data_IF_182185081546
#
_entry.id   IF_182185081546
#
_cell.length_a   1.000
_cell.length_b   1.000
_cell.length_c   1.000
_cell.angle_alpha   90.00
_cell.angle_beta   90.00
_cell.angle_gamma   90.00
#
_symmetry.space_group_name_H-M   'P 1'
#
loop_
_entity.id
_entity.type
_entity.pdbx_description
1 polymer ?
#
# COMPACT_ATOMS: atom_id res chain seq x y z
N UNK A 1 13.36 -1.20 -8.64
CA UNK A 1 13.92 -1.55 -7.24
C UNK A 1 13.21 -2.07 -6.28
N UNK A 2 13.91 -3.48 -5.74
CA UNK A 2 13.36 -4.17 -4.66
C UNK A 2 14.04 -3.80 -3.47
N UNK A 3 13.56 -3.45 -1.86
CA UNK A 3 13.72 -2.93 -0.97
C UNK A 3 13.71 -5.02 0.07
N UNK A 4 14.33 -4.98 -0.12
CA UNK A 4 14.47 -6.66 1.23
C UNK A 4 13.77 -5.98 2.59
N UNK A 5 13.13 -6.45 2.95
CA UNK A 5 12.17 -5.80 4.30
C UNK A 5 10.90 -7.10 4.64
N UNK A 6 11.30 -7.51 6.03
CA UNK A 6 10.37 -8.07 6.31
C UNK A 6 8.84 -7.21 7.54
N UNK A 7 9.18 -6.28 7.53
CA UNK A 7 8.34 -5.34 8.11
C UNK A 7 8.29 -4.14 7.58
N UNK A 8 6.86 -2.96 7.66
CA UNK A 8 6.69 -1.87 7.20
C UNK A 8 8.26 -0.72 7.74
N UNK A 9 8.61 -0.94 9.22
CA UNK A 9 9.50 -0.14 9.81
C UNK A 9 11.07 -0.52 8.98
N UNK A 10 11.34 -1.95 8.75
CA UNK A 10 12.32 -2.32 8.09
C UNK A 10 12.58 -1.98 7.01
N UNK A 11 11.54 -1.82 6.00
CA UNK A 11 11.16 -0.98 4.89
C UNK A 11 12.05 0.40 4.54
N UNK A 12 11.42 1.15 5.62
CA UNK A 12 11.78 2.83 5.77
C UNK A 12 12.63 2.69 6.47
N UNK A 13 13.97 1.54 7.24
CA UNK A 13 14.94 1.86 7.98
C UNK A 13 16.10 1.55 6.33
N UNK A 14 15.59 0.74 5.62
CA UNK A 14 16.42 0.53 4.19
C UNK A 14 16.42 1.64 2.85
N UNK A 15 15.71 2.25 3.05
CA UNK A 15 15.43 3.52 2.28
C UNK A 15 16.23 4.78 2.76
N UNK A 16 16.98 6.32 1.89
CA UNK A 16 17.26 7.12 2.54
C UNK A 16 16.37 7.75 2.98
N UNK A 17 17.58 8.78 4.00
CA UNK A 17 16.89 9.83 4.87
C UNK A 17 15.95 10.51 4.48
N UNK A 18 16.06 10.59 3.25
CA UNK A 18 15.06 12.12 2.84
C UNK A 18 13.95 11.13 2.23
N UNK A 19 14.05 9.85 1.80
CA UNK A 19 12.94 9.33 1.43
C UNK A 19 11.95 8.56 2.48
N UNK A 20 12.70 8.49 3.85
CA UNK A 20 12.08 7.88 5.61
C UNK A 20 11.32 8.89 5.61
N UNK A 21 11.23 10.64 5.61
CA UNK A 21 10.86 11.69 6.01
C UNK A 21 9.13 11.69 4.81
N UNK A 22 8.88 11.66 4.06
CA UNK A 22 8.00 11.41 2.82
C UNK A 22 7.60 10.25 2.57
N UNK A 23 8.15 9.26 3.34
CA UNK A 23 7.38 7.69 3.05
C UNK A 23 6.40 8.04 4.56
N UNK A 24 6.95 8.19 5.27
CA UNK A 24 6.45 8.13 7.08
C UNK A 24 5.11 9.10 6.51
N UNK A 25 5.19 10.02 6.16
CA UNK A 25 3.95 11.20 5.71
C UNK A 25 2.88 10.69 4.94
N UNK A 26 3.55 9.87 4.10
CA UNK A 26 2.29 8.98 3.10
C UNK A 26 1.59 8.04 4.10
N UNK A 27 2.46 7.25 4.67
CA UNK A 27 1.41 6.00 5.54
C UNK A 27 1.04 6.44 6.52
N UNK A 28 1.38 7.32 7.32
CA UNK A 28 0.48 8.29 8.38
C UNK A 28 -0.87 8.75 7.62
N UNK A 29 -0.36 9.61 6.29
CA UNK A 29 -1.85 10.00 5.53
C UNK A 29 -2.76 9.68 4.82
N UNK A 30 -2.58 7.69 4.03
CA UNK A 30 -3.49 7.07 4.06
C UNK A 30 -3.87 6.54 5.24
N UNK A 31 -3.30 5.81 5.99
CA UNK A 31 -4.01 5.33 7.19
C UNK A 31 -4.66 6.07 8.05
N UNK A 32 -4.91 7.25 8.09
CA UNK A 32 -5.78 8.13 8.38
C UNK A 32 -7.38 8.53 7.74
N UNK A 33 -7.09 8.43 6.53
CA UNK A 33 -7.86 8.82 5.80
C UNK A 33 -8.29 7.53 5.17
N UNK A 34 -7.93 6.43 5.82
CA UNK A 34 -8.88 5.05 4.88
C UNK A 34 -9.76 4.70 5.81
N UNK A 35 -11.15 4.04 5.56
CA UNK A 35 -12.34 3.95 6.70
C UNK A 35 -11.48 2.92 7.50
N UNK A 36 -12.33 2.21 9.05
CA UNK A 36 -12.07 1.11 9.80
C UNK A 36 -12.52 -0.04 8.78
N UNK A 37 -11.15 -1.02 9.12
CA UNK A 37 -11.54 -2.46 8.77
C UNK A 37 -10.37 -2.43 7.32
N UNK A 38 -9.04 -1.90 7.08
CA UNK A 38 -8.29 -2.08 6.40
C UNK A 38 -7.02 -2.53 7.34
N UNK A 39 -6.12 -3.18 7.01
CA UNK A 39 -5.20 -3.19 7.44
C UNK A 39 -3.09 -3.04 6.80
N UNK A 40 -2.85 -2.40 7.55
CA UNK A 40 -1.24 -2.33 7.34
C UNK A 40 -0.22 -3.02 7.14
N UNK A 41 0.08 -3.62 6.39
CA UNK A 41 1.50 -4.67 5.97
C UNK A 41 2.24 -4.22 4.92
N UNK A 42 2.84 -5.46 5.06
CA UNK A 42 4.03 -5.29 3.48
C UNK A 42 3.33 -6.61 2.80
N UNK A 43 2.80 -5.98 1.59
CA UNK A 43 2.53 -6.53 0.65
C UNK A 43 3.45 -6.42 -0.68
N UNK A 44 3.73 -7.86 -1.72
CA UNK A 44 4.82 -7.99 -2.31
C UNK A 44 6.12 -6.63 -2.12
N UNK A 45 6.75 -6.91 -1.01
CA UNK A 45 7.74 -5.84 0.04
C UNK A 45 7.37 -4.07 -0.24
N UNK A 46 6.01 -4.31 -0.07
CA UNK A 46 5.69 -2.74 -0.33
C UNK A 46 4.85 -2.21 1.11
N UNK A 47 5.31 -1.36 1.51
CA UNK A 47 3.84 -0.93 2.56
C UNK A 47 2.66 -0.77 1.80
N UNK A 48 1.87 -1.13 2.29
CA UNK A 48 0.10 -1.77 1.46
C UNK A 48 -0.81 -1.78 2.80
N UNK A 49 -1.84 -1.22 2.46
CA UNK A 49 -3.84 -1.37 2.80
C UNK A 49 -4.31 -2.82 2.39
N UNK A 50 -4.57 -3.44 3.09
CA UNK A 50 -5.61 -4.67 2.45
C UNK A 50 -6.55 -4.83 3.22
N UNK A 51 -8.13 -5.19 2.47
CA UNK A 51 -8.83 -5.78 3.44
C UNK A 51 -8.30 -7.36 3.95
N UNK A 52 -8.89 -7.89 4.94
CA UNK A 52 -8.16 -8.88 6.08
C UNK A 52 -8.68 -10.16 5.84
N UNK A 53 -8.58 -10.99 6.11
CA UNK A 53 -9.36 -12.46 5.68
C UNK A 53 -10.91 -12.34 6.68
N UNK A 54 -10.58 -11.43 8.01
CA UNK A 54 -11.33 -11.92 9.01
C UNK A 54 -12.82 -10.81 7.72
N UNK A 55 -12.55 -9.94 7.37
CA UNK A 55 -13.57 -9.29 7.01
C UNK A 55 -14.53 -9.47 5.12
N UNK A 56 -13.54 -10.34 4.52
CA UNK A 56 -12.95 -10.96 3.19
C UNK A 56 -11.88 -12.24 3.25
N UNK A 57 -12.65 -13.33 3.68
CA UNK A 57 -12.63 -14.59 3.87
C UNK A 57 -12.08 -14.98 2.57
N UNK A 58 -12.59 -14.84 1.40
CA UNK A 58 -11.87 -15.39 -0.11
C UNK A 58 -11.01 -15.15 -0.19
N UNK A 59 -10.67 -14.11 0.42
CA UNK A 59 -9.04 -13.45 -0.21
C UNK A 59 -9.06 -12.75 -1.84
N UNK A 60 -8.08 -13.09 -2.43
CA UNK A 60 -7.72 -12.13 -3.53
C UNK A 60 -7.26 -13.25 -4.73
N UNK A 61 -8.46 -13.15 -5.40
CA UNK A 61 -8.30 -14.34 -6.83
C UNK A 61 -8.22 -15.62 -6.86
N UNK A 62 -6.93 -15.83 -7.69
CA UNK A 62 -6.42 -17.12 -7.70
C UNK A 62 -5.54 -16.98 -6.57
N UNK A 63 -5.08 -16.39 -5.49
CA UNK A 63 -4.67 -16.88 -4.87
C UNK A 63 -5.03 -16.46 -3.47
N UNK A 64 -6.04 -17.52 -2.70
CA UNK A 64 -6.94 -16.97 -1.89
C UNK A 64 -6.37 -16.99 -0.37
N UNK A 65 -5.12 -17.42 -0.37
CA UNK A 65 -4.74 -16.93 1.27
C UNK A 65 -3.91 -15.61 0.86
N UNK A 66 -4.07 -14.93 0.01
CA UNK A 66 -3.45 -13.53 -0.15
C UNK A 66 -4.64 -12.42 0.37
N UNK A 67 -4.52 -11.86 1.28
CA UNK A 67 -5.93 -10.72 1.80
C UNK A 67 -6.15 -9.67 0.47
N UNK A 68 -7.15 -9.30 0.13
CA UNK A 68 -7.30 -8.71 -0.72
C UNK A 68 -6.86 -7.15 -0.49
N UNK A 69 -5.89 -6.86 -1.65
CA UNK A 69 -5.57 -5.91 -2.15
C UNK A 69 -6.11 -4.49 -2.17
N UNK A 70 -5.73 -3.31 -1.58
CA UNK A 70 -6.12 -2.30 -2.34
C UNK A 70 -5.50 -1.03 -2.73
N UNK A 71 -4.82 -0.97 -1.69
CA UNK A 71 -3.32 0.66 -1.77
C UNK A 71 -2.39 -0.05 -1.63
N UNK A 72 -1.25 0.23 -2.84
CA UNK A 72 0.14 0.22 -2.28
C UNK A 72 1.07 1.33 -2.61
N UNK A 73 2.16 1.57 -1.75
CA UNK A 73 3.20 2.47 -2.17
C UNK A 73 4.73 2.25 -1.93
N UNK A 74 5.45 2.64 -2.84
CA UNK A 74 6.44 2.17 -3.17
C UNK A 74 8.15 3.40 -3.71
N UNK A 75 8.99 3.29 -2.77
CA UNK A 75 10.33 4.19 -2.87
C UNK A 75 10.91 3.60 -4.33
N UNK A 76 10.86 4.38 -5.43
CA UNK A 76 11.67 3.75 -6.59
C UNK A 76 12.96 4.70 -6.65
N UNK A 77 13.71 3.86 -7.15
CA UNK A 77 15.26 5.02 -7.75
C UNK A 77 14.89 6.39 -7.89
N UNK A 78 13.87 6.70 -8.43
CA UNK A 78 13.52 8.57 -8.94
C UNK A 78 12.17 9.04 -8.57
N UNK A 79 11.34 7.91 -7.70
CA UNK A 79 9.54 8.41 -7.99
C UNK A 79 9.03 7.55 -6.18
N UNK A 80 8.22 8.10 -6.19
CA UNK A 80 7.52 8.00 -5.16
C UNK A 80 6.23 6.78 -6.29
N UNK A 81 6.13 5.61 -6.13
CA UNK A 81 4.80 5.02 -6.64
C UNK A 81 3.24 4.61 -5.82
N UNK A 82 2.32 5.32 -6.04
CA UNK A 82 1.08 5.19 -5.59
C UNK A 82 0.58 3.72 -6.42
N UNK A 83 0.40 2.96 -6.33
CA UNK A 83 -0.93 1.87 -6.42
C UNK A 83 -1.98 1.91 -6.17
N UNK A 84 -3.44 2.06 -6.95
CA UNK A 84 -4.43 1.89 -6.18
C UNK A 84 -5.48 0.84 -6.92
N UNK A 85 -5.86 -0.41 -6.54
CA UNK A 85 -6.48 -1.21 -7.26
C UNK A 85 -8.00 -0.70 -7.07
N UNK A 86 -8.75 0.13 -6.57
CA UNK A 86 -9.72 0.81 -7.05
C UNK A 86 -10.51 1.80 -8.03
N UNK A 87 -8.57 2.32 -8.36
CA UNK A 87 -9.47 3.69 -8.80
C UNK A 87 -9.95 4.07 -10.00
N UNK A 88 -10.08 2.96 -10.96
CA UNK A 88 -10.49 2.80 -12.24
C UNK A 88 -12.08 2.32 -12.30
N UNK A 89 -12.17 1.63 -11.18
CA UNK A 89 -13.36 1.30 -10.66
C UNK A 89 -14.60 2.75 -10.18
N UNK A 90 -13.90 4.15 -10.13
CA UNK A 90 -14.67 5.06 -10.05
C UNK A 90 -14.12 5.66 -10.68
N UNK A 91 -15.49 6.35 -11.99
CA UNK A 91 -14.89 7.32 -13.29
C UNK A 91 -14.57 8.45 -13.00
N UNK A 92 -15.58 9.31 -11.93
CA UNK A 92 -15.09 10.68 -11.61
C UNK A 92 -13.72 10.83 -10.51
N UNK A 93 -13.20 9.42 -10.14
CA UNK A 93 -11.98 9.88 -9.48
C UNK A 93 -10.97 9.57 -10.16
N UNK A 94 -11.37 8.84 -11.37
CA UNK A 94 -10.69 8.12 -12.15
C UNK A 94 -9.64 9.55 -12.99
N UNK A 95 -11.08 10.14 -13.17
CA UNK A 95 -10.92 11.19 -13.95
C UNK A 95 -10.24 12.94 -13.21
N UNK A 96 -10.18 12.90 -11.71
CA UNK A 96 -10.23 13.52 -11.26
C UNK A 96 -8.49 13.49 -10.83
N UNK A 97 -7.85 12.26 -10.85
CA UNK A 97 -6.53 11.87 -10.50
C UNK A 97 -5.75 12.06 -11.60
N UNK A 98 -6.15 11.75 -12.99
CA UNK A 98 -5.33 11.57 -13.95
C UNK A 98 -5.43 12.75 -14.80
#
# INVERSE_FOLDING_TARGET
MKIKANSISEYLENISNERKVVMKKLIRTIGGNLPKGFKEQLGYGMPSWVVPHSLYPEGYHCSPDLPLPFMNIASQKNFIALYHMGIYANPELLIWFV
#
